data_IF_323760452106
#
_entry.id   IF_323760452106
#
_cell.length_a   1.000
_cell.length_b   1.000
_cell.length_c   1.000
_cell.angle_alpha   90.00
_cell.angle_beta   90.00
_cell.angle_gamma   90.00
#
_symmetry.space_group_name_H-M   'P 1'
#
loop_
_entity.id
_entity.type
_entity.pdbx_description
1 polymer ?
#
# COMPACT_ATOMS: atom_id res chain seq x y z
N UNK A 1 11.98 -18.70 18.38
CA UNK A 1 12.67 -20.19 18.82
C UNK A 1 14.05 -20.53 17.40
N UNK A 2 14.88 -20.75 17.31
CA UNK A 2 15.77 -21.49 16.55
C UNK A 2 16.15 -22.62 16.73
N UNK A 3 15.89 -23.60 15.99
CA UNK A 3 16.33 -25.14 16.13
C UNK A 3 17.62 -25.25 15.21
N UNK A 4 19.00 -24.99 15.79
CA UNK A 4 20.20 -25.28 14.98
C UNK A 4 20.50 -26.45 14.17
N UNK A 5 19.77 -27.54 14.81
CA UNK A 5 19.93 -28.98 13.51
C UNK A 5 19.36 -29.02 12.26
N UNK A 6 18.21 -28.04 12.04
CA UNK A 6 17.28 -27.93 10.76
C UNK A 6 17.85 -26.56 9.69
N UNK A 7 18.62 -25.84 10.21
CA UNK A 7 19.03 -24.79 9.72
C UNK A 7 18.22 -23.15 9.42
N UNK A 8 18.88 -22.95 9.37
CA UNK A 8 17.91 -21.23 8.80
C UNK A 8 17.57 -21.63 7.32
N UNK A 9 15.94 -21.20 6.89
CA UNK A 9 14.96 -20.78 7.58
C UNK A 9 14.40 -21.44 8.30
N UNK A 10 14.47 -22.98 7.87
CA UNK A 10 13.59 -23.97 8.52
C UNK A 10 12.87 -24.29 9.85
N UNK A 11 14.69 -23.97 10.59
CA UNK A 11 14.99 -24.10 11.90
C UNK A 11 14.01 -22.92 12.71
N UNK A 12 13.85 -21.98 11.86
CA UNK A 12 13.06 -20.91 12.95
C UNK A 12 12.01 -20.75 13.16
N UNK A 13 11.12 -20.49 14.00
CA UNK A 13 9.99 -20.52 14.69
C UNK A 13 9.73 -19.47 15.55
N UNK A 14 8.01 -18.81 15.21
CA UNK A 14 7.58 -17.93 16.07
C UNK A 14 6.62 -18.24 16.70
N UNK A 15 6.21 -17.92 18.37
CA UNK A 15 5.11 -17.90 18.69
C UNK A 15 3.91 -17.02 18.35
N UNK A 16 3.15 -17.68 17.91
CA UNK A 16 1.32 -17.13 17.72
C UNK A 16 0.85 -17.76 18.49
N UNK A 17 -0.14 -16.72 19.51
CA UNK A 17 -0.67 -17.39 20.78
C UNK A 17 -0.47 -18.56 21.49
N UNK A 18 -0.89 -20.08 21.28
CA UNK A 18 -0.65 -21.41 21.86
C UNK A 18 0.40 -21.97 20.84
N UNK A 19 0.43 -21.65 19.58
CA UNK A 19 1.36 -22.35 18.93
C UNK A 19 2.27 -22.26 18.21
N UNK A 20 3.31 -22.88 18.40
CA UNK A 20 4.50 -22.26 17.32
C UNK A 20 4.25 -22.24 16.12
N UNK A 21 4.78 -21.35 15.18
CA UNK A 21 4.54 -21.46 13.90
C UNK A 21 6.29 -21.58 12.82
N UNK A 22 6.31 -21.77 11.97
CA UNK A 22 7.47 -21.67 10.94
C UNK A 22 7.98 -20.22 11.21
N UNK A 23 8.61 -19.45 11.12
CA UNK A 23 9.07 -18.47 10.38
C UNK A 23 9.14 -18.09 8.85
N UNK A 24 8.67 -17.23 8.45
CA UNK A 24 8.36 -16.89 6.98
C UNK A 24 9.89 -16.40 6.56
N UNK A 25 9.99 -16.02 5.38
CA UNK A 25 11.08 -14.95 5.29
C UNK A 25 11.11 -13.84 5.60
N UNK A 26 10.00 -12.98 5.38
CA UNK A 26 9.97 -11.53 6.28
C UNK A 26 10.60 -12.33 7.56
N UNK A 27 9.68 -12.94 8.91
CA UNK A 27 10.21 -13.14 9.96
C UNK A 27 11.77 -13.20 10.40
N UNK A 28 12.29 -13.63 9.22
CA UNK A 28 14.03 -14.07 9.26
C UNK A 28 14.48 -13.01 8.90
N UNK A 29 13.99 -11.77 8.10
CA UNK A 29 14.45 -10.32 7.69
C UNK A 29 14.64 -9.86 9.26
N UNK A 30 13.40 -9.76 9.80
CA UNK A 30 13.13 -9.10 11.23
C UNK A 30 14.06 -9.44 12.34
N UNK A 31 14.36 -11.15 11.92
CA UNK A 31 15.77 -11.37 12.95
C UNK A 31 17.06 -10.85 12.94
N UNK A 32 16.93 -10.57 11.32
CA UNK A 32 18.40 -10.13 10.56
C UNK A 32 18.44 -8.74 10.79
N UNK A 33 17.43 -7.72 11.17
CA UNK A 33 17.86 -6.54 10.58
C UNK A 33 18.48 -5.56 11.55
N UNK A 34 19.55 -5.39 10.85
CA UNK A 34 20.22 -3.82 11.29
C UNK A 34 18.88 -2.76 10.68
N UNK A 35 18.83 -1.67 11.34
CA UNK A 35 17.78 -0.39 11.17
C UNK A 35 17.30 0.06 9.93
N UNK A 36 17.88 -0.99 9.00
CA UNK A 36 17.01 -0.85 7.04
C UNK A 36 15.60 -1.31 7.15
N UNK A 37 14.38 -0.78 7.09
CA UNK A 37 13.32 -1.47 6.65
C UNK A 37 13.21 -1.88 4.91
N UNK A 38 12.57 -2.33 4.69
CA UNK A 38 12.21 -3.31 3.04
C UNK A 38 12.14 -1.34 2.53
N UNK A 39 11.21 -0.78 2.99
CA UNK A 39 11.22 0.09 1.96
C UNK A 39 12.27 1.47 1.74
N UNK A 40 13.17 1.17 2.67
CA UNK A 40 14.41 1.88 3.04
C UNK A 40 15.51 1.24 2.04
N UNK A 41 15.13 -0.31 1.35
CA UNK A 41 16.59 -0.56 0.54
C UNK A 41 16.18 -0.21 -0.64
N UNK A 42 17.74 -0.27 -1.64
CA UNK A 42 17.99 0.26 -2.46
C UNK A 42 17.43 -0.90 -3.76
N UNK A 43 16.98 -0.27 -4.93
CA UNK A 43 16.05 -1.08 -6.01
C UNK A 43 17.21 -1.49 -6.94
N UNK A 44 17.59 -2.55 -7.17
CA UNK A 44 18.51 -3.30 -8.03
C UNK A 44 17.88 -2.47 -9.42
N UNK A 45 18.85 -2.32 -10.55
CA UNK A 45 18.46 -1.63 -11.90
C UNK A 45 17.57 -0.96 -12.14
N UNK A 46 17.33 0.19 -11.19
CA UNK A 46 16.44 1.29 -10.80
C UNK A 46 17.14 2.75 -10.74
N UNK A 47 16.87 3.43 -11.69
CA UNK A 47 17.70 4.84 -11.70
C UNK A 47 16.41 6.31 -11.32
N UNK A 48 16.76 7.23 -11.34
CA UNK A 48 16.57 8.69 -11.73
C UNK A 48 15.08 8.95 -12.50
N UNK A 49 15.38 8.05 -13.83
CA UNK A 49 14.72 8.24 -15.10
C UNK A 49 13.42 7.11 -14.62
N UNK A 50 13.57 6.64 -13.69
CA UNK A 50 12.19 5.65 -13.26
C UNK A 50 11.03 6.23 -12.41
N UNK A 51 11.54 8.00 -12.43
CA UNK A 51 10.88 8.69 -11.42
C UNK A 51 9.63 9.17 -12.67
N UNK A 52 8.39 9.19 -12.33
CA UNK A 52 7.09 10.10 -12.95
C UNK A 52 7.15 11.33 -11.85
N UNK A 53 7.31 12.21 -13.02
CA UNK A 53 6.96 13.80 -13.07
C UNK A 53 5.58 13.81 -12.10
N UNK A 54 4.57 13.49 -12.47
CA UNK A 54 3.57 13.90 -12.48
C UNK A 54 3.29 13.50 -11.10
N UNK A 55 3.72 12.36 -10.53
CA UNK A 55 3.97 11.90 -9.05
C UNK A 55 4.45 12.74 -7.81
N UNK A 56 5.32 13.23 -8.61
CA UNK A 56 6.20 14.24 -7.54
C UNK A 56 5.28 15.51 -7.73
N UNK A 57 5.01 16.57 -9.22
CA UNK A 57 4.03 17.39 -8.73
C UNK A 57 3.06 17.53 -8.17
N UNK A 58 2.12 15.91 -7.93
CA UNK A 58 0.96 15.88 -7.25
C UNK A 58 0.95 15.54 -5.95
N UNK A 59 2.60 15.02 -5.28
CA UNK A 59 2.76 15.22 -3.72
C UNK A 59 3.35 16.40 -3.47
N UNK A 60 4.11 17.72 -4.42
CA UNK A 60 3.83 19.15 -3.94
C UNK A 60 2.76 19.63 -4.02
N UNK A 61 1.60 18.93 -4.92
CA UNK A 61 0.27 19.82 -4.61
C UNK A 61 -0.62 19.47 -3.37
N UNK A 62 -0.11 18.15 -3.25
CA UNK A 62 -1.23 17.97 -1.74
C UNK A 62 0.23 18.23 -0.51
N UNK A 63 0.96 18.18 -0.80
CA UNK A 63 1.65 18.98 0.57
C UNK A 63 1.20 20.31 0.62
N UNK A 64 1.39 21.24 -0.31
CA UNK A 64 0.85 22.61 -0.35
C UNK A 64 -0.53 23.21 0.14
N UNK A 65 -1.63 22.13 -0.20
CA UNK A 65 -2.64 21.80 0.63
C UNK A 65 -2.59 22.34 2.06
N UNK A 66 -2.04 21.16 2.47
CA UNK A 66 -1.52 21.05 4.12
C UNK A 66 -1.02 21.98 4.69
N UNK A 67 0.24 22.76 3.94
CA UNK A 67 0.59 23.31 4.48
C UNK A 67 1.66 24.00 3.65
N UNK A 68 1.45 24.96 3.03
CA UNK A 68 1.95 26.03 2.05
C UNK A 68 3.32 26.64 2.68
N UNK A 69 3.58 26.24 3.49
CA UNK A 69 5.39 26.79 4.17
C UNK A 69 5.99 25.83 3.92
N UNK A 70 5.46 24.53 3.40
CA UNK A 70 6.34 23.28 4.08
C UNK A 70 7.83 23.29 3.57
N UNK A 71 8.62 23.34 4.26
CA UNK A 71 10.72 23.46 4.01
C UNK A 71 10.66 22.88 2.57
N UNK A 72 9.95 21.61 2.46
CA UNK A 72 9.98 20.77 1.34
C UNK A 72 9.71 21.01 -0.38
N UNK A 73 8.43 22.13 0.16
CA UNK A 73 8.19 22.74 -1.41
C UNK A 73 9.00 23.59 -2.30
N UNK A 74 10.45 24.33 -1.73
CA UNK A 74 11.21 24.95 -1.62
C UNK A 74 12.70 23.85 -2.48
N UNK A 75 12.23 22.96 -2.20
CA UNK A 75 13.80 21.63 -2.62
C UNK A 75 13.02 21.55 -4.32
N UNK A 76 14.43 21.41 -4.67
CA UNK A 76 14.43 20.71 -6.31
C UNK A 76 14.18 19.29 -6.10
N UNK A 77 13.61 18.80 -7.58
CA UNK A 77 13.12 17.13 -7.08
C UNK A 77 14.40 15.89 -7.02
N UNK A 78 15.53 16.25 -6.61
CA UNK A 78 16.54 16.01 -6.24
C UNK A 78 16.73 15.65 -4.78
N UNK A 79 16.79 16.84 -4.29
CA UNK A 79 16.40 17.21 -2.74
C UNK A 79 16.04 16.58 -2.05
N UNK A 80 14.59 17.03 -2.75
CA UNK A 80 12.99 16.33 -2.27
C UNK A 80 13.24 14.91 -2.22
N UNK A 81 13.36 14.44 -3.47
CA UNK A 81 13.54 12.60 -3.06
C UNK A 81 14.20 12.56 -2.24
N UNK A 82 15.42 12.84 -1.84
CA UNK A 82 16.27 12.61 -0.93
C UNK A 82 16.26 12.53 0.65
N UNK A 83 15.11 14.04 0.54
CA UNK A 83 14.41 14.51 1.51
C UNK A 83 13.34 13.68 2.53
N UNK A 84 12.57 12.85 1.62
CA UNK A 84 11.78 12.02 1.85
C UNK A 84 12.18 10.52 1.61
N UNK A 85 13.66 10.23 1.88
CA UNK A 85 14.22 8.69 1.67
C UNK A 85 14.06 8.19 -0.04
N UNK A 86 13.34 8.67 -0.86
CA UNK A 86 13.48 7.95 -2.00
C UNK A 86 14.51 7.65 -2.99
N UNK A 87 15.28 8.68 -2.42
CA UNK A 87 17.08 8.17 -3.11
C UNK A 87 18.34 8.09 -2.00
N UNK A 88 19.34 7.39 -2.45
CA UNK A 88 19.90 6.98 -1.56
C UNK A 88 21.40 7.95 -2.12
N UNK A 89 22.33 8.36 -1.77
CA UNK A 89 23.72 8.50 -2.66
C UNK A 89 24.84 7.67 -2.80
N UNK A 90 25.06 6.94 -3.99
CA UNK A 90 26.09 6.12 -3.94
C UNK A 90 27.53 6.27 -4.01
N UNK A 91 28.59 5.58 -3.98
CA UNK A 91 29.62 5.39 -4.14
C UNK A 91 30.34 6.43 -5.00
N UNK A 92 29.48 6.28 -6.21
CA UNK A 92 29.83 6.69 -7.68
C UNK A 92 29.62 8.46 -7.41
N UNK A 93 29.04 8.92 -6.99
CA UNK A 93 28.31 10.22 -7.02
C UNK A 93 26.77 10.39 -7.31
N UNK A 94 26.23 9.42 -7.60
CA UNK A 94 24.75 9.90 -8.40
C UNK A 94 24.12 9.01 -7.03
N UNK A 95 22.71 8.62 -7.21
CA UNK A 95 21.49 8.17 -6.67
C UNK A 95 21.24 7.09 -6.93
N UNK A 96 20.90 6.48 -5.94
CA UNK A 96 20.01 4.80 -6.16
C UNK A 96 18.30 5.31 -5.56
N UNK A 97 17.89 4.56 -6.88
CA UNK A 97 16.45 4.39 -5.96
C UNK A 97 15.93 3.69 -4.79
N UNK A 98 15.31 3.88 -3.91
CA UNK A 98 14.86 3.13 -3.12
C UNK A 98 13.54 2.45 -3.43
N UNK A 99 12.94 1.26 -2.58
CA UNK A 99 11.59 1.13 -2.93
C UNK A 99 10.68 2.07 -2.19
N UNK A 100 11.05 2.89 -1.62
CA UNK A 100 9.82 4.11 -1.12
C UNK A 100 10.15 4.91 -2.37
N UNK A 101 11.19 5.26 -3.39
CA UNK A 101 10.93 6.30 -4.27
C UNK A 101 9.87 5.62 -5.51
N UNK A 102 10.53 4.59 -5.51
CA UNK A 102 10.32 3.45 -7.01
C UNK A 102 8.57 3.29 -6.75
N UNK A 103 8.35 2.85 -5.30
CA UNK A 103 6.65 2.23 -5.52
C UNK A 103 5.42 3.61 -4.92
N UNK A 104 6.42 5.00 -4.57
CA UNK A 104 5.56 6.25 -4.07
C UNK A 104 5.34 6.92 -5.39
N UNK A 105 6.47 6.86 -6.09
CA UNK A 105 7.04 8.16 -7.42
C UNK A 105 7.30 7.11 -8.50
N UNK A 106 7.63 5.73 -8.77
CA UNK A 106 7.98 5.38 -10.40
C UNK A 106 7.33 5.11 -10.67
N UNK A 107 7.77 5.45 -12.28
CA UNK A 107 6.61 5.27 -13.19
C UNK A 107 5.92 3.86 -13.80
N UNK A 108 4.78 3.65 -14.15
CA UNK A 108 4.19 2.46 -14.18
C UNK A 108 4.92 1.61 -15.02
N UNK A 109 5.76 1.52 -16.29
CA UNK A 109 6.02 0.57 -16.83
C UNK A 109 7.44 0.47 -15.91
N UNK A 110 7.92 1.25 -14.91
CA UNK A 110 9.29 0.70 -13.92
C UNK A 110 8.63 -0.29 -13.37
N UNK A 111 7.63 0.03 -12.47
CA UNK A 111 6.99 -0.55 -11.60
C UNK A 111 6.50 -2.13 -11.98
N UNK A 112 5.92 -1.78 -13.27
CA UNK A 112 5.53 -3.33 -14.00
C UNK A 112 6.86 -4.23 -13.94
N UNK A 113 8.14 -3.62 -14.36
CA UNK A 113 9.04 -4.49 -14.78
C UNK A 113 9.70 -4.83 -13.19
N UNK A 114 9.95 -3.68 -11.98
CA UNK A 114 10.69 -4.35 -10.96
C UNK A 114 9.88 -4.81 -9.80
N UNK A 115 8.80 -4.40 -9.98
CA UNK A 115 8.01 -4.75 -8.71
C UNK A 115 6.26 -4.98 -9.38
N UNK A 116 6.09 -6.06 -10.18
CA UNK A 116 5.49 -6.56 -11.07
C UNK A 116 4.03 -7.01 -9.78
N UNK A 117 3.93 -7.26 -9.27
CA UNK A 117 2.39 -7.22 -8.28
C UNK A 117 2.37 -6.36 -7.75
N UNK A 118 3.04 -5.44 -7.55
CA UNK A 118 2.64 -4.23 -6.67
C UNK A 118 1.64 -3.00 -7.76
N UNK A 119 0.56 -3.65 -7.72
CA UNK A 119 -1.12 -3.03 -8.11
C UNK A 119 -1.89 -3.61 -7.09
N UNK A 120 -2.95 -2.75 -7.47
CA UNK A 120 -4.41 -3.08 -6.91
C UNK A 120 -5.50 -3.91 -7.91
N UNK A 121 -5.92 -4.94 -7.50
CA UNK A 121 -6.79 -5.72 -8.31
C UNK A 121 -8.40 -5.26 -7.40
N UNK A 122 -8.93 -4.28 -8.30
CA UNK A 122 -10.43 -4.20 -7.68
C UNK A 122 -11.58 -5.05 -8.35
N UNK A 123 -12.41 -6.17 -7.50
CA UNK A 123 -12.90 -7.28 -7.66
C UNK A 123 -14.44 -7.01 -7.66
N UNK A 124 -15.26 -6.98 -8.16
CA UNK A 124 -16.92 -6.88 -7.82
C UNK A 124 -17.48 -8.56 -8.74
N UNK A 125 -18.34 -9.02 -7.05
CA UNK A 125 -19.12 -10.13 -6.85
C UNK A 125 -20.11 -9.87 -6.89
N UNK A 126 -21.35 -10.63 -7.57
CA UNK A 126 -22.39 -10.58 -7.68
C UNK A 126 -22.77 -11.83 -5.90
N UNK A 127 -23.65 -10.70 -5.05
CA UNK A 127 -24.04 -11.31 -4.29
C UNK A 127 -23.24 -11.48 -3.14
N UNK A 128 -23.01 -11.89 -1.97
CA UNK A 128 -22.60 -11.92 -0.88
C UNK A 128 -21.01 -13.51 0.07
N UNK A 129 -21.06 -13.93 -0.91
CA UNK A 129 -19.86 -15.30 -1.01
C UNK A 129 -19.29 -15.23 -2.01
N UNK A 130 -18.10 -15.75 -2.16
CA UNK A 130 -16.73 -16.10 -2.95
C UNK A 130 -17.40 -17.15 -3.80
N UNK A 131 -18.01 -17.53 -4.91
CA UNK A 131 -18.33 -18.43 -5.59
C UNK A 131 -16.88 -18.96 -5.77
N UNK A 132 -17.02 -20.52 -5.86
CA UNK A 132 -15.86 -21.75 -6.17
C UNK A 132 -15.95 -21.71 -7.57
N UNK A 133 -17.32 -21.91 -8.17
CA UNK A 133 -17.84 -22.13 -9.24
C UNK A 133 -18.31 -21.51 -10.68
N UNK A 134 -18.08 -21.21 -12.00
CA UNK A 134 -18.57 -20.63 -12.91
C UNK A 134 -18.01 -19.45 -13.64
N UNK A 135 -18.87 -19.58 -15.16
CA UNK A 135 -17.68 -18.70 -15.96
C UNK A 135 -18.30 -17.38 -15.28
N UNK A 136 -18.88 -17.35 -14.51
CA UNK A 136 -19.30 -15.90 -14.26
C UNK A 136 -19.47 -15.12 -12.58
N UNK A 137 -18.19 -15.81 -12.06
CA UNK A 137 -17.87 -15.62 -10.86
C UNK A 137 -17.69 -13.86 -10.86
N UNK A 138 -17.21 -13.54 -11.45
CA UNK A 138 -16.68 -11.93 -11.64
C UNK A 138 -17.40 -11.08 -12.21
N UNK A 139 -18.45 -9.85 -11.96
CA UNK A 139 -19.43 -8.99 -12.66
C UNK A 139 -18.20 -8.00 -13.27
N UNK A 140 -16.87 -7.66 -12.84
CA UNK A 140 -15.89 -6.29 -12.85
C UNK A 140 -14.74 -7.08 -12.55
N UNK A 141 -13.67 -6.60 -13.30
CA UNK A 141 -12.56 -7.14 -12.71
C UNK A 141 -11.81 -5.75 -13.24
N UNK A 142 -11.06 -5.03 -12.23
CA UNK A 142 -10.09 -3.68 -12.96
C UNK A 142 -8.57 -3.80 -12.29
N UNK A 143 -8.05 -4.14 -13.01
CA UNK A 143 -6.17 -3.80 -12.84
C UNK A 143 -5.27 -2.76 -12.60
N UNK A 144 -5.42 -2.25 -11.59
CA UNK A 144 -4.92 -1.16 -11.34
C UNK A 144 -3.38 -1.09 -10.84
N UNK A 145 -2.78 0.28 -12.07
CA UNK A 145 -0.98 0.08 -11.24
C UNK A 145 -0.19 1.68 -12.02
N UNK A 146 0.65 2.03 -11.41
CA UNK A 146 1.15 3.13 -11.05
C UNK A 146 1.87 3.25 -9.80
N UNK A 147 2.16 4.67 -9.83
CA UNK A 147 2.60 5.76 -8.24
C UNK A 147 1.76 5.42 -7.20
N UNK A 148 2.11 4.83 -5.91
CA UNK A 148 1.14 4.62 -4.71
C UNK A 148 0.53 6.20 -4.57
N UNK A 149 1.29 7.53 -4.98
CA UNK A 149 0.39 9.00 -4.75
C UNK A 149 -0.86 8.99 -5.20
N UNK A 150 -1.04 8.42 -6.56
CA UNK A 150 -1.81 8.32 -7.85
C UNK A 150 -2.87 7.52 -7.61
N UNK A 151 -2.58 6.22 -7.12
CA UNK A 151 -2.99 5.01 -6.98
C UNK A 151 -4.01 5.13 -6.03
N UNK A 152 -4.08 5.57 -4.74
CA UNK A 152 -5.09 5.83 -3.74
C UNK A 152 -6.20 6.37 -3.95
N UNK A 153 -5.89 7.54 -5.11
CA UNK A 153 -7.20 7.86 -5.44
C UNK A 153 -7.52 7.52 -6.41
N UNK A 154 -7.40 6.54 -7.34
CA UNK A 154 -7.56 6.25 -8.22
C UNK A 154 -8.20 4.97 -7.65
N UNK A 155 -7.91 4.31 -6.72
CA UNK A 155 -8.70 3.06 -6.29
C UNK A 155 -10.42 3.56 -5.11
N UNK A 156 -9.94 4.68 -4.79
CA UNK A 156 -11.11 5.03 -3.91
C UNK A 156 -12.57 5.70 -5.02
N UNK A 157 -11.85 6.37 -5.83
CA UNK A 157 -12.37 6.33 -7.66
C UNK A 157 -13.31 5.27 -7.91
N UNK A 158 -12.58 4.08 -8.05
CA UNK A 158 -13.23 2.90 -8.53
C UNK A 158 -14.37 2.17 -7.62
N UNK A 159 -14.17 2.53 -6.24
CA UNK A 159 -14.82 1.53 -5.01
C UNK A 159 -16.27 2.76 -5.26
N UNK A 160 -15.83 3.72 -5.31
CA UNK A 160 -16.75 4.95 -4.96
C UNK A 160 -18.04 5.10 -5.98
N UNK A 161 -16.87 4.64 -7.39
CA UNK A 161 -17.95 4.82 -8.42
C UNK A 161 -19.39 3.62 -8.75
N UNK A 162 -18.63 2.73 -7.67
CA UNK A 162 -19.50 1.59 -7.78
C UNK A 162 -20.54 1.31 -6.68
N UNK A 163 -19.70 2.10 -5.82
CA UNK A 163 -21.41 2.22 -4.65
C UNK A 163 -22.58 2.34 -4.99
N UNK A 164 -23.37 1.67 -4.27
CA UNK A 164 -25.12 2.78 -4.48
C UNK A 164 -25.34 4.29 -3.94
N UNK A 165 -26.20 4.82 -4.52
CA UNK A 165 -25.51 6.24 -3.98
C UNK A 165 -27.04 6.48 -3.59
N UNK A 166 -27.27 6.28 -1.52
CA UNK A 166 -28.46 7.21 -1.26
C UNK A 166 -29.18 8.35 -1.74
N UNK A 167 -30.34 7.98 -1.83
CA UNK A 167 -31.17 9.36 -2.28
C UNK A 167 -32.16 9.73 -0.88
N UNK A 168 -31.51 11.07 -0.23
CA UNK A 168 -32.04 11.49 0.47
C UNK A 168 -32.80 12.87 0.09
N UNK A 169 -34.13 13.53 0.59
CA UNK A 169 -34.83 14.60 0.46
C UNK A 169 -34.26 15.45 1.46
N UNK A 170 -33.81 16.01 1.78
CA UNK A 170 -33.64 17.35 2.71
C UNK A 170 -34.56 18.00 2.89
N UNK A 171 -35.74 18.13 4.16
CA UNK A 171 -36.96 18.36 4.36
C UNK A 171 -37.35 20.28 4.02
N UNK A 172 -36.26 20.61 4.18
CA UNK A 172 -36.18 22.45 4.50
C UNK A 172 -34.94 22.79 2.89
N UNK A 173 -34.82 22.04 2.36
CA UNK A 173 -33.85 22.75 0.78
C UNK A 173 -34.87 21.47 -0.35
N UNK A 174 -34.84 22.37 -1.93
CA UNK A 174 -35.33 21.74 -2.99
C UNK A 174 -33.88 21.07 -3.71
N UNK A 175 -32.61 21.03 -2.58
CA UNK A 175 -31.86 20.19 -3.21
C UNK A 175 -31.62 18.57 -3.12
N UNK A 176 -32.35 17.77 -3.58
CA UNK A 176 -31.78 15.99 -3.31
C UNK A 176 -30.29 16.61 -2.63
N UNK A 177 -29.72 15.65 -1.41
CA UNK A 177 -28.77 14.84 -1.50
C UNK A 177 -28.12 13.84 -1.58
N UNK A 178 -27.13 12.87 -2.65
CA UNK A 178 -27.14 11.76 -2.26
C UNK A 178 -25.49 11.23 -1.51
N UNK A 179 -25.94 10.83 -0.25
CA UNK A 179 -24.94 10.87 0.78
C UNK A 179 -24.65 9.63 0.31
N UNK A 180 -23.00 8.85 0.28
CA UNK A 180 -22.38 8.30 0.12
C UNK A 180 -22.61 6.89 1.66
N UNK A 181 -22.67 5.66 1.26
CA UNK A 181 -23.76 4.54 2.03
C UNK A 181 -21.74 4.47 3.03
N UNK A 182 -20.81 4.48 2.22
CA UNK A 182 -19.06 4.75 2.80
C UNK A 182 -18.74 6.25 2.44
N UNK A 183 -18.56 6.75 3.86
CA UNK A 183 -17.62 7.80 4.06
C UNK A 183 -16.35 8.03 3.03
N UNK A 184 -15.84 8.71 2.31
CA UNK A 184 -15.11 8.40 1.72
C UNK A 184 -13.60 8.66 2.54
N UNK A 185 -13.19 9.54 3.62
CA UNK A 185 -12.04 9.20 4.54
C UNK A 185 -11.87 8.16 5.14
N UNK A 186 -13.00 6.72 5.64
CA UNK A 186 -13.35 5.46 5.76
C UNK A 186 -12.45 4.91 4.79
N UNK A 187 -12.82 4.97 3.49
CA UNK A 187 -12.29 4.06 2.29
C UNK A 187 -10.88 4.38 2.09
N UNK A 188 -10.34 5.81 1.75
CA UNK A 188 -8.90 6.52 1.78
C UNK A 188 -8.01 5.81 2.87
N UNK A 189 -8.73 5.82 4.10
CA UNK A 189 -8.02 5.02 5.19
C UNK A 189 -7.59 3.99 5.30
N UNK A 190 -8.63 3.31 4.89
CA UNK A 190 -8.52 1.53 4.26
C UNK A 190 -7.48 1.18 3.43
N UNK A 191 -7.91 2.33 2.78
CA UNK A 191 -6.32 1.78 1.29
C UNK A 191 -4.80 2.46 1.48
N UNK A 192 -5.22 3.40 2.00
CA UNK A 192 -3.72 3.58 2.43
C UNK A 192 -3.03 2.82 3.78
N UNK A 193 -3.46 2.08 4.51
CA UNK A 193 -3.44 1.35 5.42
C UNK A 193 -2.70 0.11 4.54
N UNK A 194 -3.64 -0.43 3.64
CA UNK A 194 -3.06 -1.65 2.67
C UNK A 194 -1.92 -1.43 2.62
N UNK A 195 -1.45 0.12 1.72
CA UNK A 195 -0.26 0.05 1.34
C UNK A 195 0.96 0.17 2.19
N UNK A 196 0.78 0.83 3.84
CA UNK A 196 1.61 1.02 4.29
C UNK A 196 2.15 -0.04 4.84
N UNK A 197 0.79 -1.06 5.29
CA UNK A 197 1.10 -2.27 5.82
C UNK A 197 0.90 -3.70 5.21
N UNK A 198 1.09 -3.60 3.63
CA UNK A 198 1.82 -4.37 2.89
C UNK A 198 2.98 -5.33 3.00
N UNK A 199 3.04 -6.42 2.71
CA UNK A 199 4.25 -7.00 2.45
C UNK A 199 4.78 -7.07 1.43
N UNK A 200 5.74 -6.13 0.82
CA UNK A 200 6.60 -5.94 -0.70
C UNK A 200 7.39 -6.99 -0.28
N UNK A 201 7.77 -8.15 -0.10
CA UNK A 201 8.17 -9.52 -0.26
C UNK A 201 7.68 -10.47 -0.88
N UNK A 202 5.66 -10.23 -0.48
CA UNK A 202 5.07 -11.53 -1.09
C UNK A 202 4.75 -10.90 -2.47
N UNK A 203 4.27 -11.91 -3.21
CA UNK A 203 4.54 -11.58 -5.00
C UNK A 203 2.97 -11.88 -4.95
N UNK A 204 2.38 -10.61 -4.20
CA UNK A 204 0.43 -10.85 -4.48
C UNK A 204 0.16 -9.45 -4.37
N UNK A 205 -0.84 -9.36 -5.43
CA UNK A 205 -1.25 -7.79 -5.11
C UNK A 205 -2.36 -7.17 -4.14
N UNK A 206 -2.69 -6.07 -3.87
CA UNK A 206 -3.60 -5.81 -2.79
C UNK A 206 -5.06 -6.07 -3.75
N UNK A 207 -5.44 -6.81 -3.04
CA UNK A 207 -7.14 -6.59 -3.69
C UNK A 207 -8.45 -6.25 -2.79
N UNK A 208 -8.77 -5.51 -3.38
CA UNK A 208 -10.53 -4.90 -3.18
C UNK A 208 -11.71 -5.89 -3.50
N UNK A 209 -12.48 -6.22 -2.74
CA UNK A 209 -13.14 -6.97 -3.10
C UNK A 209 -14.59 -6.54 -2.93
N UNK A 210 -15.37 -5.77 -3.64
CA UNK A 210 -16.60 -5.68 -3.70
C UNK A 210 -17.71 -6.79 -3.42
N UNK A 211 -18.64 -7.22 -2.55
CA UNK A 211 -19.74 -8.14 -2.48
C UNK A 211 -20.80 -6.97 -2.35
N UNK A 212 -22.39 -7.88 -2.64
CA UNK A 212 -23.63 -7.22 -2.64
C UNK A 212 -23.93 -6.15 -0.97
N UNK A 213 -22.76 -6.60 0.14
CA UNK A 213 -23.13 -6.40 1.73
C UNK A 213 -21.81 -5.92 2.29
N UNK A 214 -20.88 -5.75 1.50
CA UNK A 214 -19.08 -5.54 2.26
C UNK A 214 -18.51 -4.94 0.83
N UNK A 215 -17.41 -4.50 1.71
CA UNK A 215 -15.97 -4.51 0.90
C UNK A 215 -14.90 -5.28 1.78
N UNK A 216 -14.33 -5.74 1.33
CA UNK A 216 -12.98 -6.76 1.97
C UNK A 216 -11.95 -5.83 1.29
N UNK A 217 -10.95 -5.77 2.05
CA UNK A 217 -9.73 -5.36 1.26
C UNK A 217 -8.43 -6.37 1.79
N UNK A 218 -8.01 -7.04 0.66
CA UNK A 218 -6.99 -8.04 1.46
C UNK A 218 -5.54 -7.78 0.91
N UNK A 219 -4.42 -8.03 1.70
CA UNK A 219 -3.25 -7.60 1.68
C UNK A 219 -2.47 -8.47 2.14
N UNK A 220 -1.33 -8.56 1.05
CA UNK A 220 -0.42 -9.11 1.21
C UNK A 220 0.68 -9.29 2.02
N UNK A 221 0.53 -10.47 3.30
CA UNK A 221 1.46 -10.56 4.45
C UNK A 221 0.48 -10.73 5.65
N UNK A 222 1.23 -10.72 6.95
CA UNK A 222 0.37 -11.08 8.23
C UNK A 222 0.72 -10.06 9.07
N UNK A 223 -0.25 -9.60 10.32
CA UNK A 223 -0.12 -8.62 10.65
C UNK A 223 1.04 -8.85 11.78
N UNK A 224 1.92 -7.84 11.98
CA UNK A 224 3.08 -7.72 12.52
C UNK A 224 2.71 -7.34 14.08
N UNK A 225 1.50 -7.29 14.04
CA UNK A 225 0.79 -6.93 15.60
C UNK A 225 0.66 -8.15 16.29
N UNK A 226 0.85 -8.86 17.48
CA UNK A 226 0.42 -9.85 18.31
C UNK A 226 -1.56 -9.96 18.05
N UNK A 227 -2.04 -11.09 17.68
CA UNK A 227 -3.18 -11.41 17.68
C UNK A 227 -3.71 -11.07 18.91
N UNK A 228 -3.53 -11.23 20.38
CA UNK A 228 -3.92 -10.68 21.32
C UNK A 228 -3.73 -9.27 21.81
N UNK A 229 -3.31 -8.24 21.02
CA UNK A 229 -2.97 -7.08 21.03
C UNK A 229 -3.77 -6.34 19.71
N UNK A 230 -4.69 -7.26 18.98
CA UNK A 230 -5.42 -6.67 17.96
C UNK A 230 -6.83 -5.55 19.03
N UNK A 231 -6.97 -4.36 18.54
CA UNK A 231 -7.96 -3.92 18.84
C UNK A 231 -7.69 -2.33 19.71
N UNK A 232 -6.38 -3.11 20.76
CA UNK A 232 -5.66 -1.81 21.34
C UNK A 232 -4.66 -0.93 20.50
N UNK A 233 -4.64 0.11 21.48
CA UNK A 233 -3.64 1.72 20.72
C UNK A 233 -2.10 0.98 19.83
N UNK A 234 -1.86 1.63 18.92
CA UNK A 234 -0.63 1.50 18.62
C UNK A 234 -0.87 1.00 17.34
N UNK A 235 0.21 0.81 16.35
CA UNK A 235 0.39 0.51 14.82
C UNK A 235 2.31 0.26 14.67
N UNK A 236 2.30 -1.63 14.43
CA UNK A 236 3.71 -1.68 14.16
C UNK A 236 3.52 -1.53 12.21
N UNK A 237 3.76 -0.82 11.94
CA UNK A 237 4.50 -0.35 10.35
C UNK A 237 5.40 -0.95 9.77
N UNK A 238 4.78 -1.74 8.66
CA UNK A 238 6.04 -2.26 7.65
C UNK A 238 6.95 -1.90 6.73
N UNK A 239 6.00 -0.39 6.14
CA UNK A 239 7.01 0.20 5.37
C UNK A 239 6.70 1.76 5.89
N UNK A 240 7.68 2.05 6.69
CA UNK A 240 7.43 3.32 7.71
C UNK A 240 8.01 4.69 6.97
N UNK A 241 8.53 3.84 5.97
CA UNK A 241 9.14 5.71 4.96
C UNK A 241 8.07 5.73 3.99
N UNK A 242 7.25 5.10 3.44
CA UNK A 242 6.30 4.96 2.95
C UNK A 242 5.09 6.03 4.09
N UNK A 243 4.99 5.58 4.87
CA UNK A 243 4.14 5.93 5.65
C UNK A 243 4.31 7.62 6.31
N UNK A 244 5.48 7.93 5.92
CA UNK A 244 5.90 9.20 6.62
C UNK A 244 5.47 10.74 5.12
N UNK A 245 5.49 10.25 4.33
CA UNK A 245 4.96 10.83 2.61
C UNK A 245 3.61 10.99 2.40
#
# INVERSE_FOLDING_TARGET
AYFAKRGLPEGAFRRIGPSDEKCSEEDMYLFYQSADTYDSCIVDDADLDDIDENALNFYRKLRKEVNPDAEELTLNDVDLLRALGAIKKNKQGGYDLTYTGLLVFGKQMSLRRLVPSFRVDYIRISGNQWLADGDNRFEQTIDMRGPLILMVNKACSAVMDDLPKGFELKKDSMQASTPAILPNKVLREAIVNSYIHRSNRVNQPIQIIRYSNRIEIHNPGYSLKPQDDWGEPGSMLRNPRISEI
#
